data_IF_945674800763
#
_entry.id   IF_945674800763
#
_cell.length_a   1.000
_cell.length_b   1.000
_cell.length_c   1.000
_cell.angle_alpha   90.00
_cell.angle_beta   90.00
_cell.angle_gamma   90.00
#
_symmetry.space_group_name_H-M   'P 1'
#
loop_
_entity.id
_entity.type
_entity.pdbx_description
1 polymer ?
#
# COMPACT_ATOMS: atom_id res chain seq x y z
N UNK A 1 -22.12 -33.66 -23.90
CA UNK A 1 -20.64 -32.39 -23.72
C UNK A 1 -20.62 -31.65 -22.86
N UNK A 2 -19.51 -31.09 -21.71
CA UNK A 2 -19.43 -30.34 -20.88
C UNK A 2 -18.47 -29.08 -21.80
N UNK A 3 -19.14 -27.63 -22.00
CA UNK A 3 -18.64 -26.77 -22.63
C UNK A 3 -18.56 -25.86 -21.30
N UNK A 4 -16.69 -25.03 -21.58
CA UNK A 4 -16.83 -23.75 -20.73
C UNK A 4 -17.18 -22.68 -21.27
N UNK A 5 -18.67 -21.95 -20.18
CA UNK A 5 -19.47 -20.91 -20.48
C UNK A 5 -18.32 -19.94 -20.20
N UNK A 6 -17.35 -19.63 -20.29
CA UNK A 6 -15.89 -18.26 -20.99
C UNK A 6 -15.18 -18.60 -21.26
N UNK A 7 -14.29 -17.68 -21.73
CA UNK A 7 -13.24 -18.05 -22.00
C UNK A 7 -12.02 -17.73 -21.13
N UNK A 8 -10.77 -18.11 -20.79
CA UNK A 8 -10.15 -18.36 -20.19
C UNK A 8 -8.61 -19.45 -19.63
N UNK A 9 -8.08 -19.44 -18.93
CA UNK A 9 -7.43 -20.88 -18.95
C UNK A 9 -7.49 -22.05 -17.59
N UNK A 10 -7.11 -22.78 -18.25
CA UNK A 10 -7.53 -24.21 -17.18
C UNK A 10 -6.57 -23.98 -15.71
N UNK A 11 -6.68 -23.54 -15.05
CA UNK A 11 -6.36 -23.68 -13.63
C UNK A 11 -6.04 -24.94 -12.79
N UNK A 12 -7.30 -25.43 -12.83
CA UNK A 12 -7.00 -26.86 -12.11
C UNK A 12 -7.69 -27.89 -12.84
N UNK A 13 -7.00 -29.24 -13.41
CA UNK A 13 -7.67 -30.20 -13.85
C UNK A 13 -7.37 -31.85 -13.06
N UNK A 14 -8.56 -31.51 -11.78
CA UNK A 14 -8.13 -32.74 -11.20
C UNK A 14 -8.39 -34.31 -11.87
N UNK A 15 -9.58 -34.32 -12.72
CA UNK A 15 -10.29 -35.90 -13.20
C UNK A 15 -8.99 -36.15 -14.46
N UNK A 16 -8.75 -37.54 -14.79
CA UNK A 16 -8.33 -37.99 -15.35
C UNK A 16 -9.19 -39.46 -16.02
N UNK A 17 -9.12 -39.62 -17.35
CA UNK A 17 -9.48 -40.34 -18.22
C UNK A 17 -9.67 -41.57 -17.60
N UNK A 18 -11.16 -42.08 -17.86
CA UNK A 18 -11.73 -43.52 -17.14
C UNK A 18 -11.52 -43.27 -15.44
N UNK A 19 -11.83 -42.00 -14.69
CA UNK A 19 -12.36 -41.92 -13.58
C UNK A 19 -13.81 -41.87 -13.72
N UNK A 20 -14.75 -42.55 -12.54
CA UNK A 20 -15.79 -42.14 -12.20
C UNK A 20 -15.73 -40.73 -11.93
N UNK A 21 -17.03 -39.83 -11.95
CA UNK A 21 -17.18 -38.45 -11.92
C UNK A 21 -18.60 -38.43 -11.28
N UNK A 22 -19.25 -37.94 -9.78
CA UNK A 22 -20.13 -37.70 -9.50
C UNK A 22 -20.32 -36.34 -10.01
N UNK A 23 -21.88 -36.19 -9.75
CA UNK A 23 -22.54 -34.31 -9.88
C UNK A 23 -21.84 -33.31 -9.65
N UNK A 24 -21.25 -33.69 -8.40
CA UNK A 24 -20.30 -32.49 -7.53
C UNK A 24 -18.78 -32.42 -8.00
N UNK A 25 -18.66 -33.42 -8.34
CA UNK A 25 -17.08 -33.38 -8.98
C UNK A 25 -16.56 -32.22 -9.91
N UNK A 26 -15.49 -31.74 -8.98
CA UNK A 26 -15.05 -30.61 -10.10
C UNK A 26 -13.88 -31.37 -11.05
N UNK A 27 -14.58 -31.05 -12.45
CA UNK A 27 -13.81 -31.51 -13.63
C UNK A 27 -13.00 -30.35 -13.98
N UNK A 28 -13.13 -29.54 -14.23
CA UNK A 28 -11.78 -28.75 -14.48
C UNK A 28 -12.63 -27.04 -13.76
N UNK A 29 -10.89 -26.17 -13.50
CA UNK A 29 -11.64 -24.51 -13.33
C UNK A 29 -10.67 -24.32 -14.21
N UNK A 30 -11.95 -22.80 -14.59
CA UNK A 30 -11.28 -22.22 -15.46
C UNK A 30 -11.17 -20.36 -15.21
N UNK A 31 -10.18 -19.91 -15.14
CA UNK A 31 -9.71 -18.52 -14.64
C UNK A 31 -9.61 -17.86 -15.92
N UNK A 32 -10.19 -16.34 -15.25
CA UNK A 32 -9.28 -15.23 -16.53
C UNK A 32 -7.91 -14.79 -16.08
N UNK A 33 -7.17 -14.19 -16.52
CA UNK A 33 -5.80 -14.00 -16.07
C UNK A 33 -5.50 -12.54 -16.25
N UNK A 34 -6.51 -11.84 -16.32
CA UNK A 34 -6.82 -10.36 -17.00
C UNK A 34 -7.96 -9.99 -16.64
N UNK A 35 -8.20 -9.24 -15.52
CA UNK A 35 -7.72 -8.46 -14.97
C UNK A 35 -7.39 -9.82 -13.83
N UNK A 36 -5.89 -9.29 -12.76
CA UNK A 36 -5.69 -9.99 -11.70
C UNK A 36 -5.16 -9.36 -10.02
N UNK A 37 -6.30 -10.39 -9.44
CA UNK A 37 -6.06 -9.94 -8.02
C UNK A 37 -4.91 -9.96 -7.52
N UNK A 38 -4.47 -8.54 -6.48
CA UNK A 38 -3.27 -8.82 -5.85
C UNK A 38 -3.86 -8.19 -4.33
N UNK A 39 -3.80 -9.06 -3.45
CA UNK A 39 -4.01 -9.30 -1.79
C UNK A 39 -2.72 -9.13 -0.92
N UNK A 40 -2.71 -7.97 -0.28
CA UNK A 40 -1.75 -7.14 0.57
C UNK A 40 -2.62 -7.36 1.74
N UNK A 41 -1.20 -7.48 2.89
CA UNK A 41 -1.73 -7.38 4.33
C UNK A 41 -1.00 -6.32 4.78
N UNK A 42 -2.17 -5.37 5.31
CA UNK A 42 -1.65 -3.85 5.70
C UNK A 42 -1.61 -4.22 6.89
N UNK A 43 -0.79 -3.41 7.84
CA UNK A 43 -0.65 -2.93 9.05
C UNK A 43 -2.00 -2.27 9.74
N UNK A 44 -2.66 -2.45 11.10
CA UNK A 44 -3.52 -2.05 11.24
C UNK A 44 -3.71 -0.29 11.73
N UNK A 45 -1.99 0.17 11.46
CA UNK A 45 -1.64 1.56 11.94
C UNK A 45 -1.93 2.42 10.58
N UNK A 46 -1.72 1.56 9.51
CA UNK A 46 -1.45 1.92 8.43
C UNK A 46 -3.21 2.14 7.48
N UNK A 47 -3.92 1.66 7.82
CA UNK A 47 -5.35 1.50 7.39
C UNK A 47 -5.84 2.66 7.50
N UNK A 48 -5.87 3.73 8.85
CA UNK A 48 -6.62 5.29 8.09
C UNK A 48 -5.74 5.61 7.16
N UNK A 49 -5.18 5.41 6.36
CA UNK A 49 -4.55 6.39 5.07
C UNK A 49 -4.78 5.49 3.85
N UNK A 50 -6.17 4.11 3.80
CA UNK A 50 -6.12 3.66 2.89
C UNK A 50 -7.38 4.08 2.63
N UNK A 51 -7.40 4.14 1.02
CA UNK A 51 -9.26 4.27 0.25
C UNK A 51 -9.37 3.51 -0.87
N UNK A 52 -10.65 2.96 -1.06
CA UNK A 52 -10.80 2.61 -2.46
C UNK A 52 -10.24 3.80 -3.39
N UNK A 53 -9.97 3.06 -4.61
CA UNK A 53 -9.31 4.01 -5.35
C UNK A 53 -7.66 4.76 -5.41
N UNK A 54 -6.95 4.38 -4.34
CA UNK A 54 -5.73 4.35 -4.21
C UNK A 54 -4.93 3.83 -5.22
N UNK A 55 -3.91 4.78 -6.19
CA UNK A 55 -3.05 4.03 -6.96
C UNK A 55 -2.22 3.04 -5.93
N UNK A 56 -2.06 1.93 -7.11
CA UNK A 56 -0.66 0.88 -6.60
C UNK A 56 0.21 0.75 -7.41
N UNK A 57 1.45 0.01 -7.42
CA UNK A 57 2.26 -0.24 -7.80
C UNK A 57 2.84 -1.49 -7.25
N UNK A 58 2.46 -2.55 -8.39
CA UNK A 58 3.11 -3.79 -7.79
C UNK A 58 4.42 -4.27 -8.70
N UNK A 59 5.77 -4.81 -7.69
CA UNK A 59 6.97 -4.84 -8.20
C UNK A 59 7.47 -6.40 -7.73
N UNK A 60 8.57 -6.82 -8.16
CA UNK A 60 8.89 -8.32 -8.18
C UNK A 60 10.35 -7.99 -8.16
N UNK A 61 10.79 -9.07 -7.28
CA UNK A 61 12.40 -9.29 -7.16
C UNK A 61 12.98 -9.71 -8.06
N UNK A 62 12.29 -11.31 -8.88
CA UNK A 62 13.12 -11.69 -10.06
C UNK A 62 12.73 -10.82 -11.32
N UNK A 63 12.13 -9.65 -11.54
CA UNK A 63 11.51 -8.74 -12.69
C UNK A 63 12.37 -7.47 -12.32
N UNK A 64 13.26 -7.59 -12.29
CA UNK A 64 13.92 -5.87 -11.97
C UNK A 64 13.81 -4.93 -12.54
N UNK A 65 12.97 -3.38 -12.59
CA UNK A 65 13.15 -2.59 -12.89
C UNK A 65 11.75 -3.02 -14.45
N UNK A 66 11.07 -3.99 -13.88
CA UNK A 66 8.91 -4.09 -14.21
C UNK A 66 8.38 -3.65 -12.69
N UNK A 67 7.47 -2.31 -13.05
CA UNK A 67 6.38 -2.19 -11.91
C UNK A 67 4.81 -2.22 -13.25
N UNK A 68 4.03 -3.08 -12.39
CA UNK A 68 2.78 -3.06 -12.63
C UNK A 68 1.77 -1.94 -12.14
N UNK A 69 1.47 -1.13 -12.90
CA UNK A 69 0.02 -0.08 -11.64
C UNK A 69 -1.59 -1.13 -12.05
N UNK A 70 -2.24 -0.74 -10.77
CA UNK A 70 -3.38 -0.96 -10.59
C UNK A 70 -3.80 0.36 -9.62
N UNK A 71 -4.91 0.01 -8.97
CA UNK A 71 -5.42 0.18 -8.06
C UNK A 71 -6.17 -0.24 -6.93
N UNK A 72 -6.27 0.42 -5.63
CA UNK A 72 -7.00 -0.06 -4.61
C UNK A 72 -8.38 -0.69 -4.71
N UNK A 73 -9.22 -2.15 -5.28
CA UNK A 73 -10.29 -2.23 -5.10
C UNK A 73 -11.02 -2.47 -4.09
N UNK A 74 -10.48 -2.80 -3.41
CA UNK A 74 -11.79 -3.30 -1.89
C UNK A 74 -10.83 -3.25 -0.47
N UNK A 75 -11.44 -3.23 0.23
CA UNK A 75 -10.58 -2.70 1.83
C UNK A 75 -11.47 -4.02 2.66
N UNK A 76 -11.27 -4.90 2.63
CA UNK A 76 -11.79 -6.39 3.83
C UNK A 76 -12.43 -5.89 5.04
N UNK A 77 -13.41 -5.75 5.41
CA UNK A 77 -14.28 -5.33 6.24
C UNK A 77 -13.37 -6.11 8.11
N UNK A 78 -13.10 -6.94 7.94
CA UNK A 78 -12.08 -8.01 9.04
C UNK A 78 -10.40 -7.76 8.94
N UNK A 79 -10.36 -7.49 10.69
CA UNK A 79 -8.63 -7.37 10.74
C UNK A 79 -8.45 -9.08 10.98
N UNK A 80 -7.21 -9.54 10.60
CA UNK A 80 -6.37 -10.74 11.09
C UNK A 80 -5.92 -10.18 12.79
N UNK A 81 -6.99 -11.15 13.38
CA UNK A 81 -6.27 -10.34 14.68
C UNK A 81 -5.13 -11.16 15.36
N UNK A 82 -3.99 -12.00 15.33
CA UNK A 82 -3.27 -12.76 15.51
C UNK A 82 -2.23 -11.84 14.64
N UNK A 83 -2.19 -11.41 13.63
CA UNK A 83 -1.21 -10.28 12.63
C UNK A 83 -1.40 -9.51 12.89
N UNK A 84 -2.08 -8.61 13.06
CA UNK A 84 -2.57 -7.15 13.11
C UNK A 84 -2.66 -6.60 11.70
N UNK A 85 -3.24 -7.89 10.74
CA UNK A 85 -3.19 -6.83 9.87
C UNK A 85 -4.79 -6.91 9.01
N UNK A 86 -5.10 -5.97 8.10
CA UNK A 86 -5.72 -5.72 7.44
C UNK A 86 -5.83 -6.26 5.79
N UNK A 87 -6.71 -7.15 5.23
CA UNK A 87 -6.77 -7.47 3.97
C UNK A 87 -7.00 -6.47 2.89
N UNK A 88 -6.19 -5.91 2.28
CA UNK A 88 -6.33 -4.81 1.11
C UNK A 88 -6.62 -5.81 -0.14
N UNK A 89 -7.48 -5.42 -1.09
CA UNK A 89 -7.46 -6.01 -2.62
C UNK A 89 -7.33 -5.11 -3.68
N UNK A 90 -6.47 -5.11 -4.59
CA UNK A 90 -6.26 -4.45 -5.75
C UNK A 90 -6.33 -4.94 -6.82
N UNK A 91 -6.48 -4.11 -7.81
CA UNK A 91 -6.67 -4.63 -9.03
C UNK A 91 -5.76 -4.80 -10.09
N UNK A 92 -4.95 -4.97 -10.90
CA UNK A 92 -3.94 -5.07 -11.71
C UNK A 92 -3.92 -5.58 -13.38
N UNK A 93 -4.16 -4.79 -14.16
CA UNK A 93 -4.45 -4.98 -15.59
C UNK A 93 -3.34 -5.96 -15.84
N UNK A 94 -3.44 -7.04 -17.01
CA UNK A 94 -2.32 -8.00 -17.22
C UNK A 94 -2.42 -8.84 -18.68
N UNK A 95 -2.12 -7.50 -19.50
CA UNK A 95 -2.73 -8.10 -21.22
C UNK A 95 -2.06 -8.98 -21.54
N UNK A 96 -0.56 -8.67 -20.96
CA UNK A 96 0.80 -9.62 -21.73
C UNK A 96 0.95 -11.14 -20.83
N UNK A 97 -0.06 -11.17 -19.98
CA UNK A 97 -0.03 -12.80 -18.63
C UNK A 97 1.37 -12.85 -17.97
N UNK A 98 1.54 -11.78 -18.04
CA UNK A 98 3.21 -11.96 -17.08
C UNK A 98 2.75 -11.92 -15.12
N UNK A 99 1.81 -11.61 -14.65
CA UNK A 99 1.23 -11.57 -13.73
C UNK A 99 0.57 -13.24 -13.52
N UNK A 100 0.83 -14.26 -12.77
CA UNK A 100 0.35 -15.19 -12.86
C UNK A 100 0.24 -15.60 -11.07
N UNK A 101 -1.27 -16.34 -10.73
CA UNK A 101 -1.79 -16.67 -9.21
C UNK A 101 -0.44 -17.19 -8.37
N UNK A 102 -0.45 -17.09 -6.92
CA UNK A 102 0.27 -17.37 -6.67
C UNK A 102 2.11 -16.62 -6.59
N UNK A 103 1.85 -15.68 -7.42
CA UNK A 103 3.48 -15.21 -7.34
C UNK A 103 3.22 -13.65 -6.12
N UNK A 104 4.37 -13.62 -5.55
CA UNK A 104 4.80 -12.71 -4.77
C UNK A 104 5.35 -11.46 -4.90
N UNK A 105 5.23 -10.83 -4.03
CA UNK A 105 5.74 -9.55 -4.74
C UNK A 105 5.54 -7.78 -3.73
N UNK A 106 6.11 -6.87 -3.90
CA UNK A 106 5.83 -5.96 -2.88
C UNK A 106 5.15 -4.97 -3.77
N UNK A 107 4.26 -4.31 -2.81
CA UNK A 107 3.22 -3.44 -3.55
C UNK A 107 3.49 -1.70 -2.24
N UNK A 108 3.45 -0.99 -3.22
CA UNK A 108 3.37 0.33 -3.37
C UNK A 108 1.63 1.31 -3.48
N UNK A 109 1.02 1.00 -1.97
CA UNK A 109 -0.04 2.19 -2.48
C UNK A 109 0.34 3.28 -1.91
N UNK A 110 -0.18 4.69 -2.90
CA UNK A 110 0.15 6.13 -2.90
C UNK A 110 -1.20 6.61 -1.91
N UNK A 111 -0.75 6.78 -0.84
CA UNK A 111 -1.57 7.87 0.33
C UNK A 111 -2.12 9.16 -0.85
N UNK A 112 -3.76 8.99 -0.63
CA UNK A 112 -4.40 9.93 -1.38
C UNK A 112 -4.48 11.56 0.07
N UNK A 113 -3.05 11.37 0.65
CA UNK A 113 -2.95 12.47 1.72
C UNK A 113 -2.68 13.73 1.08
N UNK A 114 -3.35 14.18 -0.35
CA UNK A 114 -2.84 15.72 -0.67
C UNK A 114 -2.33 16.74 0.26
N UNK A 115 -1.99 16.62 1.56
CA UNK A 115 -1.68 17.43 2.36
C UNK A 115 0.05 17.08 2.62
N UNK A 116 0.63 17.81 1.96
CA UNK A 116 2.32 17.76 2.09
C UNK A 116 2.80 17.75 3.23
N UNK A 117 3.27 17.73 4.21
CA UNK A 117 3.54 17.55 5.39
C UNK A 117 4.70 18.76 5.52
N UNK A 118 4.45 20.07 6.09
CA UNK A 118 5.36 21.07 6.38
C UNK A 118 6.63 20.20 7.24
N UNK A 119 7.82 20.18 6.72
CA UNK A 119 8.67 19.72 7.12
C UNK A 119 9.83 20.11 6.95
N UNK A 120 10.80 20.37 8.23
CA UNK A 120 11.79 21.03 8.44
C UNK A 120 13.31 20.01 8.48
N UNK A 121 14.58 20.24 7.94
CA UNK A 121 15.55 19.29 8.25
C UNK A 121 15.43 18.94 9.66
N UNK A 122 16.16 17.96 10.02
CA UNK A 122 16.52 17.36 11.26
C UNK A 122 17.28 18.04 12.40
N UNK A 123 18.08 18.77 11.64
CA UNK A 123 19.02 19.86 12.29
C UNK A 123 18.53 20.95 12.86
N UNK A 124 17.43 21.40 12.05
CA UNK A 124 16.53 22.61 12.60
C UNK A 124 15.76 22.21 13.85
N UNK A 125 15.92 21.10 14.36
CA UNK A 125 14.85 20.41 15.75
C UNK A 125 16.16 21.03 16.80
N UNK A 126 15.72 21.67 17.93
CA UNK A 126 15.85 21.43 19.04
C UNK A 126 14.67 20.83 19.97
N UNK A 127 15.19 19.43 20.55
CA UNK A 127 14.72 18.89 21.06
C UNK A 127 14.50 19.24 22.60
N UNK A 128 13.41 19.70 22.79
CA UNK A 128 12.96 19.44 24.21
C UNK A 128 13.32 18.19 25.18
N UNK A 129 13.56 19.11 26.59
CA UNK A 129 13.98 17.87 27.87
C UNK A 129 12.91 17.93 29.04
N UNK A 130 12.35 17.08 29.22
CA UNK A 130 11.44 16.51 30.15
C UNK A 130 10.42 17.50 29.99
N UNK A 131 9.49 18.14 30.25
CA UNK A 131 7.99 18.75 29.60
C UNK A 131 7.92 19.88 29.14
N UNK A 132 9.64 20.18 29.03
CA UNK A 132 9.96 21.36 27.62
C UNK A 132 9.64 21.08 26.52
N UNK A 133 8.68 21.56 25.43
CA UNK A 133 8.47 21.48 23.56
C UNK A 133 9.36 21.31 23.06
N UNK A 134 9.70 20.35 22.00
CA UNK A 134 10.17 20.49 20.87
C UNK A 134 10.60 21.69 20.19
N UNK A 135 11.78 22.55 19.68
CA UNK A 135 11.44 24.18 18.90
C UNK A 135 12.16 23.94 17.79
N UNK A 136 12.08 25.20 17.25
CA UNK A 136 12.95 25.60 16.27
C UNK A 136 13.24 27.23 16.04
N UNK A 137 14.19 27.45 15.40
CA UNK A 137 14.50 28.74 15.40
C UNK A 137 14.03 29.34 13.71
N UNK A 138 13.53 30.40 13.82
CA UNK A 138 12.51 30.90 12.79
C UNK A 138 12.86 32.48 12.70
N UNK A 139 13.94 32.71 11.80
CA UNK A 139 14.33 34.87 11.40
C UNK A 139 13.28 34.73 10.88
N UNK A 140 13.28 36.15 11.79
CA UNK A 140 12.09 37.17 11.86
C UNK A 140 12.43 38.22 10.71
N UNK A 141 14.01 38.40 10.64
CA UNK A 141 14.73 40.03 9.88
C UNK A 141 16.18 39.25 9.82
N UNK A 142 17.15 40.03 9.01
CA UNK A 142 18.23 39.31 9.04
C UNK A 142 19.21 39.53 9.88
N UNK A 143 19.05 40.10 11.51
CA UNK A 143 19.40 40.10 12.48
C UNK A 143 18.24 39.51 13.84
N UNK A 144 17.50 39.32 13.28
CA UNK A 144 16.67 38.72 14.52
C UNK A 144 15.79 37.65 14.22
N UNK A 145 15.87 36.53 14.96
CA UNK A 145 15.78 35.33 15.28
C UNK A 145 14.82 34.94 16.62
N UNK A 146 13.74 33.55 16.59
CA UNK A 146 12.80 33.80 17.73
C UNK A 146 12.80 32.17 17.34
N UNK A 147 12.77 31.72 18.91
CA UNK A 147 12.76 30.33 19.25
C UNK A 147 10.98 30.06 19.25
N UNK A 148 10.52 29.36 18.48
CA UNK A 148 9.29 28.55 18.73
C UNK A 148 8.33 27.38 19.14
N UNK A 149 8.32 26.82 19.83
CA UNK A 149 7.47 25.79 20.26
C UNK A 149 6.65 25.05 19.12
N UNK A 150 7.25 24.14 18.74
CA UNK A 150 6.29 22.99 17.70
C UNK A 150 5.69 22.20 17.98
N UNK A 151 4.48 21.44 17.48
CA UNK A 151 4.40 19.82 17.41
C UNK A 151 4.88 19.24 16.78
N UNK A 152 5.84 18.15 16.50
CA UNK A 152 6.29 17.27 15.94
C UNK A 152 5.19 16.08 15.19
N UNK A 153 5.33 15.69 14.37
CA UNK A 153 4.84 14.13 13.43
C UNK A 153 5.83 13.24 13.58
N UNK A 154 6.29 12.82 12.21
CA UNK A 154 6.98 11.55 11.81
C UNK A 154 8.97 12.38 12.02
N UNK A 155 9.48 11.57 11.93
CA UNK A 155 10.79 12.04 12.52
C UNK A 155 11.47 10.78 11.36
N UNK A 156 12.19 11.05 10.17
CA UNK A 156 13.47 10.55 9.42
C UNK A 156 14.79 10.83 9.79
N UNK A 157 15.58 10.10 8.96
CA UNK A 157 17.25 10.58 9.19
C UNK A 157 17.40 12.17 8.87
N UNK A 158 16.30 12.88 7.85
CA UNK A 158 16.89 13.88 7.50
C UNK A 158 15.65 14.80 7.85
N UNK A 159 14.62 14.82 8.06
CA UNK A 159 13.53 15.53 8.26
C UNK A 159 12.57 15.09 9.42
N UNK A 160 12.04 16.11 9.77
CA UNK A 160 10.97 16.32 11.11
C UNK A 160 9.86 16.37 10.44
N UNK A 161 8.58 15.99 10.36
CA UNK A 161 7.02 16.34 10.28
C UNK A 161 6.84 17.76 11.20
N UNK A 162 6.16 18.81 10.87
CA UNK A 162 5.46 19.57 11.88
C UNK A 162 4.01 19.97 11.89
N UNK A 163 3.24 19.53 12.94
CA UNK A 163 2.09 19.42 12.85
C UNK A 163 1.45 20.43 13.48
N UNK A 164 2.27 21.56 14.12
CA UNK A 164 1.68 22.65 14.47
C UNK A 164 2.48 23.38 15.29
N UNK A 165 2.71 25.34 15.02
CA UNK A 165 3.85 26.21 15.57
C UNK A 165 4.72 26.74 14.51
N UNK A 166 4.61 26.24 13.08
CA UNK A 166 5.24 26.84 12.18
C UNK A 166 4.08 27.09 10.92
N UNK A 167 4.37 28.12 10.08
CA UNK A 167 4.01 28.14 8.72
C UNK A 167 4.73 27.84 7.19
N UNK A 168 4.35 27.80 6.31
CA UNK A 168 5.46 27.92 5.11
C UNK A 168 5.75 28.74 4.95
N UNK A 169 7.11 28.95 5.08
CA UNK A 169 8.10 29.84 4.16
C UNK A 169 8.81 30.25 5.34
N UNK A 170 8.48 30.22 6.79
CA UNK A 170 9.45 30.75 8.16
C UNK A 170 10.61 29.76 7.87
#
# INVERSE_FOLDING_TARGET
>A
ELRATRDGFIVNLPVREGMFVEPRTEVLAVAGLDPVWVVAEVFERDVPRLAEGQPAELAFDFLPGRTFTGEVDYLYPTLDVARRTLRVRMVFENPDLDLRPGMFGDVRIRSASDVRPLTVPASALIRGTGEAPDRVVVQLSEDRFRSRAVLIGRVDSARVEVLAGLREGE
#
